data_IF_605805374680
#
_entry.id   IF_605805374680
#
_cell.length_a   1.000
_cell.length_b   1.000
_cell.length_c   1.000
_cell.angle_alpha   90.00
_cell.angle_beta   90.00
_cell.angle_gamma   90.00
#
_symmetry.space_group_name_H-M   'P 1'
#
loop_
_entity.id
_entity.type
_entity.pdbx_description
1 polymer ?
#
# COMPACT_ATOMS: atom_id res chain seq x y z
N UNK A 1 -64.17 -9.78 17.05
CA UNK A 1 -63.74 -9.25 18.59
C UNK A 1 -62.02 -8.47 17.71
N UNK A 2 -62.42 -7.61 17.44
CA UNK A 2 -61.23 -6.46 17.00
C UNK A 2 -60.34 -6.51 18.48
N UNK A 3 -59.38 -7.60 18.08
CA UNK A 3 -57.80 -6.90 18.70
C UNK A 3 -57.17 -5.51 19.18
N UNK A 4 -57.61 -5.06 19.94
CA UNK A 4 -56.97 -3.89 19.76
C UNK A 4 -55.12 -4.18 20.36
N UNK A 5 -54.35 -3.70 19.13
CA UNK A 5 -53.01 -3.60 19.48
C UNK A 5 -52.84 -2.81 20.01
N UNK A 6 -52.52 -3.17 21.26
CA UNK A 6 -51.85 -2.23 22.48
C UNK A 6 -50.04 -1.89 22.31
N UNK A 7 -49.94 -1.01 20.96
CA UNK A 7 -48.86 -0.57 21.06
C UNK A 7 -48.59 0.12 22.68
N UNK A 8 -47.70 -0.44 23.94
CA UNK A 8 -47.35 -0.03 25.11
C UNK A 8 -46.54 1.42 24.34
N UNK A 9 -46.52 2.44 24.76
CA UNK A 9 -45.56 3.58 24.24
C UNK A 9 -44.44 3.14 25.11
N UNK A 10 -43.15 2.60 24.53
CA UNK A 10 -42.15 2.21 25.30
C UNK A 10 -41.63 3.63 26.08
N UNK A 11 -42.21 4.15 27.19
CA UNK A 11 -41.54 5.25 27.58
C UNK A 11 -40.34 5.66 27.80
N UNK A 12 -39.20 5.49 27.48
CA UNK A 12 -37.65 5.22 28.18
C UNK A 12 -38.16 6.89 29.31
N UNK A 13 -37.66 6.44 30.26
CA UNK A 13 -37.41 7.54 31.71
C UNK A 13 -36.27 8.70 31.30
N UNK A 14 -35.36 7.86 30.33
CA UNK A 14 -34.57 9.47 30.05
C UNK A 14 -35.08 10.00 28.56
N UNK A 15 -34.50 10.81 28.45
CA UNK A 15 -34.89 11.09 27.03
C UNK A 15 -34.06 10.70 26.04
N UNK A 16 -34.31 10.67 24.60
CA UNK A 16 -33.25 10.45 23.43
C UNK A 16 -32.20 11.00 23.18
N UNK A 17 -31.23 10.05 23.10
CA UNK A 17 -29.29 10.34 23.09
C UNK A 17 -29.72 11.59 22.01
N UNK A 18 -28.57 12.45 22.10
CA UNK A 18 -28.83 13.66 20.73
C UNK A 18 -28.53 12.93 19.49
N UNK A 19 -27.26 12.36 19.65
CA UNK A 19 -26.98 11.15 18.39
C UNK A 19 -28.15 9.89 17.92
N UNK A 20 -28.86 9.75 17.16
CA UNK A 20 -29.92 8.54 17.55
C UNK A 20 -29.32 7.37 16.18
N UNK A 21 -28.12 7.87 15.61
CA UNK A 21 -27.39 6.73 14.21
C UNK A 21 -27.27 5.30 14.80
N UNK A 22 -27.52 4.29 13.93
CA UNK A 22 -27.46 3.10 14.50
C UNK A 22 -27.52 2.69 13.34
N UNK A 23 -26.08 1.49 13.58
CA UNK A 23 -25.78 0.51 12.45
C UNK A 23 -26.33 -0.92 12.59
N UNK A 24 -27.79 -0.82 12.81
CA UNK A 24 -28.38 -2.33 13.40
C UNK A 24 -28.55 -3.37 12.16
N UNK A 25 -27.97 -2.70 11.17
CA UNK A 25 -27.80 -3.83 9.97
C UNK A 25 -26.73 -4.29 9.36
N UNK A 26 -25.61 -4.18 10.69
CA UNK A 26 -24.07 -4.43 10.55
C UNK A 26 -23.68 -5.89 10.57
N UNK A 27 -23.19 -6.30 9.53
CA UNK A 27 -23.25 -7.71 10.24
C UNK A 27 -21.73 -7.60 11.57
N UNK A 28 -21.95 -8.64 12.33
CA UNK A 28 -20.62 -8.76 13.85
C UNK A 28 -20.35 -9.78 13.45
N UNK A 29 -18.88 -10.10 12.63
CA UNK A 29 -17.90 -11.11 13.00
C UNK A 29 -17.98 -12.07 13.87
N UNK A 30 -18.02 -11.24 15.25
CA UNK A 30 -17.71 -11.80 16.48
C UNK A 30 -19.25 -12.21 17.11
N UNK A 31 -20.16 -12.67 16.19
CA UNK A 31 -21.35 -13.18 16.16
C UNK A 31 -21.44 -14.20 15.00
N UNK A 32 -21.46 -13.74 14.32
CA UNK A 32 -21.74 -14.74 12.47
C UNK A 32 -20.54 -15.57 12.36
N UNK A 33 -19.35 -15.41 12.64
CA UNK A 33 -18.06 -15.86 12.12
C UNK A 33 -17.51 -16.73 13.16
N UNK A 34 -16.96 -18.17 13.31
CA UNK A 34 -16.01 -18.96 14.37
C UNK A 34 -14.78 -18.25 14.27
N UNK A 35 -14.38 -17.72 13.21
CA UNK A 35 -12.62 -16.81 13.45
C UNK A 35 -12.96 -15.76 14.06
N UNK A 36 -13.60 -15.09 13.61
CA UNK A 36 -14.03 -13.53 14.46
C UNK A 36 -14.12 -13.48 15.83
N UNK A 37 -15.34 -14.32 16.33
CA UNK A 37 -15.42 -14.78 17.49
C UNK A 37 -14.28 -15.31 18.60
N UNK A 38 -13.81 -16.10 18.08
CA UNK A 38 -12.52 -16.69 18.86
C UNK A 38 -11.67 -15.91 18.63
N UNK A 39 -11.19 -14.99 17.78
CA UNK A 39 -10.37 -13.45 17.88
C UNK A 39 -10.51 -12.65 19.13
N UNK A 40 -12.13 -12.14 18.18
CA UNK A 40 -12.89 -11.25 19.72
C UNK A 40 -12.40 -11.40 21.00
N UNK A 41 -12.53 -12.53 21.35
CA UNK A 41 -11.94 -12.90 22.99
C UNK A 41 -10.55 -12.31 23.39
N UNK A 42 -9.54 -12.15 22.69
CA UNK A 42 -8.08 -11.37 22.29
C UNK A 42 -8.25 -9.89 23.14
N UNK A 43 -9.36 -8.91 22.93
CA UNK A 43 -9.54 -7.80 22.98
C UNK A 43 -11.28 -7.73 23.78
N UNK A 44 -11.68 -8.84 24.42
CA UNK A 44 -12.50 -8.71 25.92
C UNK A 44 -14.16 -9.34 25.38
N UNK A 45 -13.95 -9.70 24.09
CA UNK A 45 -14.73 -10.93 23.87
C UNK A 45 -15.63 -10.27 22.56
N UNK A 46 -16.57 -11.08 22.43
CA UNK A 46 -17.91 -10.16 21.07
C UNK A 46 -18.74 -9.16 21.57
N UNK A 47 -19.13 -8.99 20.51
CA UNK A 47 -20.10 -7.37 20.88
C UNK A 47 -21.47 -7.62 21.24
N UNK A 48 -21.66 -7.21 22.64
CA UNK A 48 -22.65 -7.84 23.41
C UNK A 48 -24.38 -7.24 22.71
N UNK A 49 -25.67 -7.88 23.15
CA UNK A 49 -26.42 -7.83 22.63
C UNK A 49 -27.03 -6.44 22.17
N UNK A 50 -26.47 -5.81 23.20
CA UNK A 50 -27.74 -4.75 23.48
C UNK A 50 -26.73 -3.73 23.05
N UNK A 51 -25.06 -3.71 22.42
CA UNK A 51 -24.44 -2.56 22.26
C UNK A 51 -24.35 -2.11 21.06
N UNK A 52 -24.77 -0.93 21.01
CA UNK A 52 -25.06 0.30 20.04
C UNK A 52 -24.29 0.58 18.94
N UNK A 53 -24.14 -0.07 18.02
CA UNK A 53 -23.14 0.28 16.74
C UNK A 53 -23.71 1.56 15.72
N UNK A 54 -22.43 2.36 15.62
CA UNK A 54 -22.61 3.47 14.37
C UNK A 54 -21.85 4.79 15.58
N UNK A 55 -22.02 5.06 16.90
CA UNK A 55 -22.01 5.90 17.64
C UNK A 55 -20.34 6.01 17.82
N UNK A 56 -19.46 5.09 17.90
CA UNK A 56 -18.13 5.02 17.72
C UNK A 56 -17.65 6.32 16.86
N UNK A 57 -17.05 7.86 17.60
CA UNK A 57 -16.37 8.71 17.13
C UNK A 57 -14.70 8.65 16.76
N UNK A 58 -13.88 7.53 17.70
CA UNK A 58 -12.58 6.91 17.88
C UNK A 58 -12.81 6.27 16.65
N UNK A 59 -13.11 5.05 16.92
CA UNK A 59 -12.53 3.58 16.83
C UNK A 59 -13.44 3.06 15.67
N UNK A 60 -13.99 3.63 14.33
CA UNK A 60 -14.57 3.39 13.18
C UNK A 60 -13.84 2.34 12.75
N UNK A 61 -14.58 1.24 12.44
CA UNK A 61 -13.68 -0.22 11.51
C UNK A 61 -13.21 0.18 10.67
N UNK A 62 -13.20 1.54 9.97
CA UNK A 62 -11.56 1.66 8.81
C UNK A 62 -10.16 2.10 9.57
N UNK A 63 -10.54 2.65 10.99
CA UNK A 63 -9.13 2.50 11.70
C UNK A 63 -8.51 1.60 12.03
N UNK A 64 -8.91 0.20 12.88
CA UNK A 64 -8.14 -0.69 13.06
C UNK A 64 -7.98 -1.75 11.74
N UNK A 65 -8.49 -1.31 10.71
CA UNK A 65 -7.86 -1.83 9.45
C UNK A 65 -6.92 -0.96 8.94
N UNK A 66 -6.49 0.08 8.95
CA UNK A 66 -5.93 1.18 8.61
C UNK A 66 -4.66 0.59 9.78
N UNK A 67 -4.77 0.39 11.17
CA UNK A 67 -3.48 -0.35 11.90
C UNK A 67 -3.51 -1.79 11.88
N UNK A 68 -4.09 -2.78 10.97
CA UNK A 68 -3.42 -3.77 11.03
C UNK A 68 -2.68 -3.72 9.45
N UNK A 69 -3.16 -2.94 8.08
CA UNK A 69 -2.41 -2.30 6.63
C UNK A 69 -1.03 -1.67 7.17
N UNK A 70 -1.07 -0.97 8.13
CA UNK A 70 0.05 -0.93 8.76
C UNK A 70 0.97 -1.31 9.10
N UNK A 71 0.97 -2.61 10.21
CA UNK A 71 1.86 -3.20 10.56
C UNK A 71 2.26 -4.50 9.47
N UNK A 72 1.24 -4.86 8.38
CA UNK A 72 1.29 -5.41 7.23
C UNK A 72 2.24 -4.84 6.39
N UNK A 73 2.44 -3.49 6.11
CA UNK A 73 3.25 -2.78 5.13
C UNK A 73 4.59 -2.75 5.83
N UNK A 74 4.53 -2.26 6.98
CA UNK A 74 5.85 -2.32 8.27
C UNK A 74 6.83 -3.64 8.22
N UNK A 75 6.16 -5.20 8.34
CA UNK A 75 6.50 -6.61 8.12
C UNK A 75 6.94 -6.55 6.82
N UNK A 76 6.47 -5.80 5.70
CA UNK A 76 6.71 -5.93 4.22
C UNK A 76 7.95 -5.22 4.06
N UNK A 77 8.09 -4.03 4.66
CA UNK A 77 9.10 -3.11 4.44
C UNK A 77 10.40 -3.67 5.23
N UNK A 78 10.19 -4.06 6.05
CA UNK A 78 11.16 -5.31 7.25
C UNK A 78 11.89 -5.91 6.24
N UNK A 79 10.68 -7.35 5.42
CA UNK A 79 11.42 -8.00 4.67
C UNK A 79 12.65 -7.55 3.25
N UNK A 80 12.60 -6.22 2.90
CA UNK A 80 13.26 -5.60 1.94
C UNK A 80 14.28 -5.35 2.51
N UNK A 81 14.41 -4.52 4.32
CA UNK A 81 15.44 -4.18 4.91
C UNK A 81 16.57 -4.04 4.86
N UNK A 82 17.05 -5.70 4.91
CA UNK A 82 18.08 -6.36 4.47
C UNK A 82 18.77 -6.04 3.41
N UNK A 83 18.10 -5.96 2.38
CA UNK A 83 19.27 -5.70 1.15
C UNK A 83 19.19 -4.55 0.62
N UNK A 84 18.43 -3.47 1.35
CA UNK A 84 18.78 -1.69 1.66
C UNK A 84 19.85 -1.57 2.34
N UNK A 85 21.06 -2.46 2.80
CA UNK A 85 21.97 -2.17 3.60
C UNK A 85 22.65 -1.97 2.21
N UNK A 86 23.78 -0.51 2.49
CA UNK A 86 24.30 -0.10 1.03
C UNK A 86 25.82 0.01 1.53
N UNK A 87 27.27 -0.61 0.37
CA UNK A 87 28.04 -0.48 -0.04
C UNK A 87 28.75 0.43 -0.42
N UNK A 88 29.85 1.12 -0.43
CA UNK A 88 30.57 1.78 -1.12
C UNK A 88 31.12 2.99 -0.18
N UNK A 89 32.17 3.79 -0.35
CA UNK A 89 32.47 4.95 0.77
C UNK A 89 31.69 6.03 -0.36
N UNK A 90 31.95 7.57 0.18
CA UNK A 90 31.78 8.65 -0.49
C UNK A 90 30.23 9.13 -0.42
N UNK A 91 29.87 9.69 -0.95
CA UNK A 91 28.35 10.65 -1.02
C UNK A 91 27.23 10.05 -1.27
N UNK A 92 25.90 9.98 -1.03
CA UNK A 92 24.90 9.05 -1.44
C UNK A 92 24.77 8.55 -2.99
N UNK A 93 25.23 9.55 -3.97
CA UNK A 93 25.17 8.88 -5.09
C UNK A 93 26.20 8.10 -5.57
N UNK A 94 27.25 7.92 -4.86
CA UNK A 94 27.92 6.48 -4.92
C UNK A 94 27.91 5.45 -4.23
N UNK A 95 27.43 5.82 -3.31
CA UNK A 95 26.59 4.31 -2.56
C UNK A 95 25.85 3.71 -3.35
N UNK A 96 25.85 2.03 -3.29
CA UNK A 96 24.98 1.19 -3.80
C UNK A 96 24.34 0.41 -2.99
N UNK A 97 23.14 -0.54 -2.97
CA UNK A 97 22.39 -1.31 -2.55
C UNK A 97 23.28 -2.63 -2.38
N UNK A 98 23.49 -3.20 -1.32
CA UNK A 98 24.26 -4.76 -1.02
C UNK A 98 23.94 -5.66 -1.67
N UNK A 99 24.16 -6.06 -2.91
CA UNK A 99 23.21 -7.05 -3.68
C UNK A 99 24.54 -8.63 -3.81
N UNK A 100 25.26 -8.22 -3.40
CA UNK A 100 26.48 -9.29 -3.82
C UNK A 100 25.82 -10.39 -3.71
N UNK A 101 26.70 -11.71 -4.30
CA UNK A 101 26.57 -12.91 -3.88
C UNK A 101 24.91 -13.85 -4.18
N UNK A 102 24.46 -12.97 -4.95
CA UNK A 102 22.39 -13.06 -5.09
C UNK A 102 21.51 -12.91 -4.11
N UNK A 103 22.02 -11.69 -2.82
CA UNK A 103 21.40 -11.46 -1.49
C UNK A 103 20.22 -11.36 -1.67
N UNK A 104 19.17 -10.66 -2.92
CA UNK A 104 18.35 -10.54 -2.88
C UNK A 104 17.44 -11.81 -2.89
N UNK A 105 18.00 -12.83 -3.64
CA UNK A 105 17.23 -14.13 -3.50
C UNK A 105 17.30 -15.12 -2.40
N UNK A 106 18.66 -14.97 -1.95
CA UNK A 106 18.68 -16.02 -0.65
C UNK A 106 18.15 -15.57 0.71
N UNK A 107 18.04 -13.95 0.64
CA UNK A 107 17.03 -13.89 2.07
C UNK A 107 16.14 -13.08 1.68
N UNK A 108 15.43 -13.48 0.15
CA UNK A 108 14.18 -13.03 -0.07
C UNK A 108 13.76 -11.52 0.10
N UNK A 109 14.63 -10.74 -0.25
CA UNK A 109 14.48 -9.24 0.10
C UNK A 109 14.89 -8.83 -1.75
N UNK A 110 14.27 -9.38 -2.52
CA UNK A 110 14.52 -8.97 -3.47
C UNK A 110 13.00 -7.89 -3.89
N UNK A 111 13.32 -6.83 -4.83
CA UNK A 111 12.25 -6.26 -5.45
C UNK A 111 12.69 -5.45 -6.68
N UNK A 112 12.02 -5.12 -7.46
CA UNK A 112 12.49 -4.47 -8.65
C UNK A 112 12.45 -2.69 -8.61
N UNK A 113 12.08 -2.41 -7.91
CA UNK A 113 12.18 -0.86 -7.05
C UNK A 113 13.68 -0.53 -7.63
N UNK A 114 14.51 -1.34 -6.61
CA UNK A 114 16.18 -1.03 -7.02
C UNK A 114 16.76 -0.74 -8.00
N UNK A 115 16.82 -1.75 -9.09
CA UNK A 115 17.19 -2.56 -10.11
C UNK A 115 16.99 -1.28 -10.75
N UNK A 116 15.61 -1.09 -11.35
CA UNK A 116 15.03 -0.25 -11.88
C UNK A 116 15.44 1.02 -11.89
N UNK A 117 16.14 1.84 -10.81
CA UNK A 117 16.44 2.76 -10.56
C UNK A 117 17.99 3.05 -11.29
N UNK A 118 18.72 2.09 -11.73
CA UNK A 118 19.83 1.83 -12.62
C UNK A 118 19.20 2.15 -14.05
N UNK A 119 18.07 0.60 -14.03
CA UNK A 119 17.86 0.27 -15.72
C UNK A 119 17.52 0.81 -16.47
N UNK A 120 16.26 2.21 -15.78
CA UNK A 120 15.77 3.06 -16.43
C UNK A 120 16.17 3.99 -16.36
N UNK A 121 17.15 4.43 -16.50
CA UNK A 121 18.05 5.93 -16.61
C UNK A 121 17.70 6.90 -15.51
N UNK A 122 16.78 6.69 -14.32
CA UNK A 122 16.28 6.80 -13.20
C UNK A 122 17.81 8.15 -12.65
N UNK A 123 18.72 6.66 -12.34
CA UNK A 123 20.03 7.46 -11.56
C UNK A 123 20.56 8.61 -12.41
N UNK A 124 20.56 8.48 -13.84
CA UNK A 124 20.53 9.93 -14.80
C UNK A 124 20.09 10.96 -14.69
N UNK A 125 18.34 10.84 -14.06
CA UNK A 125 17.51 12.25 -13.76
C UNK A 125 16.80 12.28 -14.86
N UNK A 126 17.01 10.73 -16.01
CA UNK A 126 15.94 11.05 -17.28
C UNK A 126 14.58 11.01 -17.25
N UNK A 127 13.87 11.94 -18.05
CA UNK A 127 12.16 11.69 -17.63
C UNK A 127 11.99 10.06 -18.40
N UNK A 128 11.13 9.56 -17.81
CA UNK A 128 10.63 8.20 -18.22
C UNK A 128 9.99 8.54 -19.81
N UNK A 129 9.64 7.79 -20.68
CA UNK A 129 9.65 8.02 -22.21
C UNK A 129 10.06 8.76 -23.12
N UNK A 130 10.50 9.41 -22.94
CA UNK A 130 11.23 10.29 -23.17
C UNK A 130 13.08 9.59 -23.79
N UNK A 131 13.56 9.07 -22.88
CA UNK A 131 14.80 8.49 -22.89
C UNK A 131 14.57 6.92 -22.83
N UNK A 132 15.31 6.67 -23.70
CA UNK A 132 15.94 5.51 -24.19
C UNK A 132 16.65 4.78 -24.17
N UNK A 133 17.45 3.52 -24.36
CA UNK A 133 18.51 2.92 -23.85
C UNK A 133 19.00 1.68 -24.54
N UNK A 134 20.04 1.41 -25.38
CA UNK A 134 19.99 -0.18 -26.14
C UNK A 134 20.39 -0.93 -25.58
N UNK A 135 19.86 -1.79 -25.39
CA UNK A 135 20.12 -2.96 -24.83
C UNK A 135 21.44 -3.97 -24.82
N UNK A 136 21.99 -4.49 -23.55
CA UNK A 136 23.59 -4.81 -24.11
C UNK A 136 23.68 -6.06 -23.50
N UNK A 137 24.18 -7.32 -24.04
CA UNK A 137 24.33 -8.85 -23.95
C UNK A 137 25.27 -8.73 -22.74
N UNK A 138 25.50 -9.51 -22.13
CA UNK A 138 26.53 -10.16 -21.11
C UNK A 138 28.08 -9.73 -21.15
N UNK A 139 28.50 -9.59 -22.20
CA UNK A 139 29.53 -9.23 -22.97
C UNK A 139 29.49 -8.04 -23.57
N UNK A 140 28.85 -6.83 -23.18
CA UNK A 140 28.78 -5.25 -23.51
C UNK A 140 28.74 -5.27 -24.76
N UNK A 141 27.51 -6.39 -25.88
CA UNK A 141 27.93 -5.94 -27.42
C UNK A 141 25.71 -5.85 -27.27
N UNK A 142 25.75 -4.93 -27.96
CA UNK A 142 24.26 -4.71 -27.98
C UNK A 142 23.37 -5.59 -28.46
N UNK A 143 22.15 -5.98 -27.96
CA UNK A 143 21.54 -7.34 -28.48
C UNK A 143 20.50 -6.74 -29.58
N UNK A 144 21.19 -8.06 -30.72
CA UNK A 144 20.33 -7.46 -31.81
C UNK A 144 18.59 -7.95 -31.86
N UNK A 145 17.79 -7.49 -31.96
CA UNK A 145 16.55 -8.05 -32.46
C UNK A 145 16.36 -8.95 -33.51
N UNK A 146 15.61 -9.80 -33.83
CA UNK A 146 15.01 -10.68 -34.76
C UNK A 146 15.02 -9.87 -36.37
N UNK A 147 15.03 -8.89 -35.85
CA UNK A 147 14.56 -7.05 -37.21
C UNK A 147 16.39 -6.70 -37.68
N UNK A 148 17.38 -7.36 -37.09
CA UNK A 148 18.49 -7.21 -37.00
C UNK A 148 18.96 -5.54 -36.62
N UNK A 149 18.39 -4.81 -36.05
CA UNK A 149 18.68 -3.58 -35.19
C UNK A 149 18.59 -3.82 -34.28
N UNK A 150 19.69 -3.27 -33.29
CA UNK A 150 19.98 -2.83 -31.86
C UNK A 150 18.56 -2.91 -31.14
N UNK A 151 18.24 -3.89 -30.01
CA UNK A 151 17.05 -3.40 -29.30
C UNK A 151 17.06 -2.27 -27.87
N UNK A 152 16.44 -1.33 -28.84
CA UNK A 152 15.98 -0.24 -27.90
C UNK A 152 14.84 -0.41 -27.02
N UNK A 153 15.15 0.31 -25.92
CA UNK A 153 14.48 0.25 -24.78
C UNK A 153 13.91 1.45 -24.58
N UNK A 154 12.41 1.09 -23.58
CA UNK A 154 11.80 2.62 -23.09
C UNK A 154 11.29 2.06 -21.64
N UNK A 155 10.72 2.81 -21.24
CA UNK A 155 9.88 2.93 -19.90
C UNK A 155 8.92 1.91 -19.90
N UNK A 156 8.81 0.40 -19.19
CA UNK A 156 7.80 -0.63 -19.99
C UNK A 156 6.66 -0.32 -18.96
N UNK A 157 6.26 0.67 -17.68
CA UNK A 157 6.00 0.96 -16.95
C UNK A 157 4.59 1.94 -17.56
N UNK A 158 3.00 1.41 -16.99
CA UNK A 158 2.09 2.65 -17.39
C UNK A 158 2.63 4.15 -17.11
N UNK A 159 1.81 5.42 -17.92
CA UNK A 159 2.87 6.57 -17.47
C UNK A 159 2.44 7.00 -16.42
N UNK A 160 1.33 6.31 -15.47
CA UNK A 160 1.09 7.51 -14.23
C UNK A 160 2.41 6.46 -13.12
N UNK A 161 2.50 5.48 -13.23
CA UNK A 161 3.53 4.77 -12.60
C UNK A 161 5.37 4.92 -13.07
N UNK A 162 5.34 5.33 -13.79
CA UNK A 162 6.61 5.82 -14.66
C UNK A 162 6.67 6.80 -14.50
N UNK A 163 5.77 7.95 -14.05
CA UNK A 163 6.05 9.36 -13.32
C UNK A 163 6.07 9.63 -12.25
N UNK A 164 5.66 8.69 -11.68
CA UNK A 164 5.72 8.62 -10.06
C UNK A 164 7.25 7.90 -9.41
N UNK A 165 7.99 7.32 -10.33
CA UNK A 165 9.01 6.88 -10.31
C UNK A 165 9.85 7.98 -10.22
N UNK A 166 9.48 8.79 -11.75
CA UNK A 166 10.59 10.09 -11.35
C UNK A 166 10.44 10.72 -10.87
N UNK A 167 8.98 11.00 -10.28
CA UNK A 167 8.79 11.91 -8.56
C UNK A 167 9.62 11.67 -7.53
N UNK A 168 9.55 10.25 -7.26
CA UNK A 168 10.50 9.51 -6.54
C UNK A 168 11.87 9.92 -6.15
N UNK A 169 12.52 9.61 -7.16
CA UNK A 169 13.69 10.08 -7.67
C UNK A 169 14.17 11.03 -7.61
N UNK A 170 13.51 12.04 -8.04
CA UNK A 170 13.70 13.48 -7.79
C UNK A 170 13.58 13.73 -6.34
N UNK A 171 12.49 13.34 -5.80
CA UNK A 171 12.90 13.51 -3.90
C UNK A 171 14.02 12.57 -3.71
N UNK A 172 14.76 11.91 -3.92
CA UNK A 172 15.77 11.03 -3.88
C UNK A 172 16.64 12.15 -4.15
N UNK A 173 17.19 12.34 -5.78
CA UNK A 173 18.40 13.16 -5.51
C UNK A 173 18.48 14.08 -4.69
N UNK A 174 17.26 14.99 -4.48
CA UNK A 174 17.24 16.34 -3.67
C UNK A 174 17.61 16.22 -1.87
N UNK A 175 17.31 14.77 -1.20
CA UNK A 175 17.78 14.16 -0.20
C UNK A 175 19.68 14.21 -0.19
N UNK A 176 19.86 13.64 -1.46
CA UNK A 176 21.53 13.55 -1.80
C UNK A 176 22.21 14.68 -2.23
N UNK A 177 21.57 15.87 -2.59
CA UNK A 177 22.00 17.17 -2.51
C UNK A 177 21.64 17.83 -1.29
N UNK A 178 20.86 17.68 -0.03
CA UNK A 178 21.50 17.96 0.86
C UNK A 178 22.06 17.33 1.61
N UNK A 179 22.18 16.19 1.69
CA UNK A 179 23.23 15.47 2.49
C UNK A 179 24.81 16.04 2.10
N UNK A 180 24.41 16.01 0.98
CA UNK A 180 26.36 16.56 0.44
C UNK A 180 26.74 18.00 1.20
N UNK A 181 25.50 18.88 1.47
CA UNK A 181 25.88 20.22 2.08
C UNK A 181 25.87 19.50 3.74
N UNK A 182 25.95 18.47 4.57
CA UNK A 182 26.07 18.02 5.63
C UNK A 182 25.00 18.48 6.28
N UNK A 183 23.01 18.77 6.05
CA UNK A 183 22.24 19.30 6.52
C UNK A 183 21.57 17.97 7.51
N UNK A 184 21.58 16.59 6.16
CA UNK A 184 20.95 15.53 6.59
C UNK A 184 22.37 14.21 6.68
N UNK A 185 22.27 13.16 7.26
CA UNK A 185 22.80 12.17 7.27
C UNK A 185 22.57 11.36 5.96
N UNK A 186 24.22 11.06 5.29
CA UNK A 186 24.47 10.32 4.18
C UNK A 186 23.98 8.95 3.97
N UNK A 187 22.95 8.83 3.05
CA UNK A 187 22.07 7.49 2.96
C UNK A 187 22.41 7.26 1.10
N UNK A 188 22.52 6.06 0.62
CA UNK A 188 22.50 5.32 -0.39
C UNK A 188 21.06 5.99 -1.08
N UNK A 189 21.67 6.81 -2.50
CA UNK A 189 20.07 7.49 -3.35
C UNK A 189 19.03 6.14 -3.45
N UNK A 190 19.55 5.34 -4.19
CA UNK A 190 19.24 4.34 -4.30
C UNK A 190 17.77 3.57 -2.71
N UNK A 191 18.55 4.11 -1.91
CA UNK A 191 17.50 3.43 -0.76
C UNK A 191 16.98 4.81 -0.49
N UNK A 192 16.86 5.92 -0.48
CA UNK A 192 15.90 7.08 -0.29
C UNK A 192 15.20 6.98 -1.20
N UNK A 193 15.13 6.38 -2.73
CA UNK A 193 14.27 6.47 -3.71
C UNK A 193 13.37 4.98 -3.62
N UNK A 194 13.81 3.90 -3.14
CA UNK A 194 13.14 3.16 -2.62
C UNK A 194 11.92 3.45 -1.21
N UNK A 195 12.31 4.19 -0.27
CA UNK A 195 11.67 4.50 0.67
C UNK A 195 10.63 5.70 0.85
N UNK A 196 11.33 6.24 -0.73
CA UNK A 196 9.95 7.38 -0.96
C UNK A 196 8.76 6.66 -1.57
N UNK A 197 9.21 6.04 -2.46
CA UNK A 197 8.55 5.12 -3.35
C UNK A 197 7.34 4.26 -2.31
N UNK A 198 8.24 3.53 -1.25
CA UNK A 198 7.73 2.31 -0.57
C UNK A 198 6.38 3.28 0.50
N UNK A 199 6.55 4.44 0.64
CA UNK A 199 5.74 5.65 1.66
C UNK A 199 4.46 5.83 0.56
N UNK A 200 4.42 6.43 -0.94
CA UNK A 200 3.51 6.37 -1.78
C UNK A 200 2.77 5.17 -2.21
N UNK A 201 3.24 4.08 -2.43
CA UNK A 201 2.67 3.02 -2.10
C UNK A 201 2.38 2.31 -0.98
N UNK A 202 2.57 2.40 0.00
CA UNK A 202 1.57 2.32 1.29
C UNK A 202 0.28 2.91 1.18
N UNK A 203 0.20 4.71 1.04
CA UNK A 203 -0.52 5.06 1.03
C UNK A 203 -1.66 4.80 0.03
N UNK A 204 -0.63 4.28 -1.30
CA UNK A 204 -2.02 3.72 -2.22
C UNK A 204 -2.93 2.26 -1.55
N UNK A 205 -2.08 1.62 -0.90
CA UNK A 205 -2.08 0.36 -0.42
C UNK A 205 -3.59 0.77 1.19
N UNK A 206 -3.37 1.95 1.53
CA UNK A 206 -4.77 2.54 2.44
C UNK A 206 -5.82 2.93 1.38
N UNK A 207 -5.68 3.36 0.37
CA UNK A 207 -6.66 3.79 -0.22
C UNK A 207 -7.38 2.69 -1.07
N UNK A 208 -6.50 1.49 -1.03
CA UNK A 208 -6.74 0.15 -1.45
C UNK A 208 -7.91 -0.24 -0.34
N UNK A 209 -7.63 -0.44 0.56
CA UNK A 209 -8.30 -0.90 1.87
C UNK A 209 -9.66 -0.03 2.72
N UNK A 210 -9.46 1.33 2.02
CA UNK A 210 -10.41 2.43 2.39
C UNK A 210 -11.65 2.03 0.98
N UNK A 211 -11.06 1.76 -0.15
CA UNK A 211 -12.18 2.15 -0.87
C UNK A 211 -12.77 0.23 -0.82
N UNK A 212 -11.86 -0.74 -0.54
CA UNK A 212 -12.96 -1.99 0.01
C UNK A 212 -13.94 -1.90 1.00
N UNK A 213 -13.11 -1.42 2.27
CA UNK A 213 -14.27 -0.82 3.58
C UNK A 213 -15.59 -0.32 2.77
N UNK A 214 -15.40 0.94 1.85
CA UNK A 214 -16.18 1.32 1.35
C UNK A 214 -16.94 0.85 0.30
N UNK A 215 -17.02 0.01 -0.55
CA UNK A 215 -17.93 -1.09 -1.18
C UNK A 215 -18.33 -2.60 -0.62
N UNK A 216 -17.75 -2.68 1.10
CA UNK A 216 -18.28 -3.93 1.44
C UNK A 216 -19.70 -3.57 2.63
N UNK A 217 -20.01 -2.55 2.28
CA UNK A 217 -21.33 -2.29 2.03
C UNK A 217 -21.64 -2.46 4.22
N UNK A 218 -22.48 -3.90 4.27
CA UNK A 218 -22.87 -4.12 5.46
C UNK A 218 -21.89 -5.26 6.46
N UNK A 219 -20.83 -5.63 5.45
CA UNK A 219 -19.84 -6.70 5.97
C UNK A 219 -18.81 -5.93 6.17
N UNK A 220 -18.80 -4.73 6.21
CA UNK A 220 -17.17 -3.91 6.45
C UNK A 220 -16.24 -4.39 7.08
N UNK A 221 -16.36 -5.14 7.78
CA UNK A 221 -14.76 -6.36 8.49
C UNK A 221 -14.38 -7.40 7.65
N UNK A 222 -15.28 -7.58 5.70
CA UNK A 222 -14.34 -8.34 4.95
C UNK A 222 -12.83 -7.90 4.59
N UNK A 223 -13.20 -6.45 4.70
CA UNK A 223 -11.65 -5.67 4.13
C UNK A 223 -10.28 -5.88 4.99
N UNK A 224 -10.83 -6.22 5.85
CA UNK A 224 -9.67 -6.66 7.34
C UNK A 224 -9.14 -7.97 6.63
N UNK A 225 -9.70 -8.82 5.62
CA UNK A 225 -8.82 -9.69 4.84
C UNK A 225 -7.89 -9.12 3.90
N UNK A 226 -8.31 -7.71 3.25
CA UNK A 226 -7.74 -7.25 2.15
C UNK A 226 -5.99 -6.65 3.11
N UNK A 227 -6.83 -6.18 4.46
CA UNK A 227 -5.46 -5.08 4.87
C UNK A 227 -4.60 -6.21 5.79
N UNK A 228 -5.16 -7.09 5.90
CA UNK A 228 -4.09 -8.63 6.54
C UNK A 228 -4.05 -9.68 5.51
N UNK A 229 -3.68 -9.13 4.33
CA UNK A 229 -3.12 -10.36 3.18
C UNK A 229 -1.66 -10.83 3.30
N UNK A 230 -1.40 -11.70 3.74
CA UNK A 230 -0.45 -12.39 3.15
C UNK A 230 0.69 -11.81 2.49
N UNK A 231 0.18 -11.27 1.21
CA UNK A 231 0.81 -11.00 0.47
C UNK A 231 1.25 -9.87 0.10
N UNK A 232 0.45 -8.97 0.98
CA UNK A 232 0.92 -7.30 1.56
C UNK A 232 2.22 -7.79 1.77
N UNK A 233 3.03 -8.63 2.69
CA UNK A 233 4.22 -8.36 3.40
C UNK A 233 5.34 -8.73 2.11
N UNK A 234 5.07 -9.43 1.21
CA UNK A 234 5.95 -10.25 0.40
C UNK A 234 5.98 -8.99 -0.89
N UNK A 235 4.84 -9.10 -1.60
CA UNK A 235 4.84 -8.05 -2.68
C UNK A 235 4.48 -7.03 -2.86
N UNK A 236 3.82 -6.00 -1.93
CA UNK A 236 3.51 -4.51 -1.68
C UNK A 236 4.89 -3.94 -1.97
N UNK A 237 5.80 -4.13 -1.89
CA UNK A 237 7.54 -3.34 -2.21
C UNK A 237 8.22 -4.03 -2.92
N UNK A 238 7.36 -5.33 -3.91
CA UNK A 238 8.29 -5.93 -4.67
C UNK A 238 8.19 -5.07 -6.13
N UNK A 239 7.28 -4.51 -6.43
CA UNK A 239 6.74 -3.86 -7.68
C UNK A 239 6.07 -2.72 -7.06
N UNK A 240 5.53 -1.95 -8.13
CA UNK A 240 5.04 -0.54 -7.73
C UNK A 240 3.15 -0.85 -8.30
N UNK A 241 2.67 -2.08 -7.79
CA UNK A 241 1.08 -2.65 -8.08
C UNK A 241 0.32 -2.09 -6.88
N UNK A 242 0.68 -1.10 -5.73
CA UNK A 242 -0.56 -0.83 -5.60
C UNK A 242 -1.08 0.29 -6.01
N UNK A 243 -0.13 1.20 -6.74
CA UNK A 243 -0.91 1.91 -7.59
C UNK A 243 -2.24 1.69 -8.87
N UNK A 244 -1.68 0.67 -8.70
CA UNK A 244 -3.05 0.35 -10.28
C UNK A 244 -3.87 -0.44 -9.21
N UNK A 245 -3.92 -1.09 -8.55
CA UNK A 245 -5.17 -1.88 -7.01
C UNK A 245 -5.35 -0.39 -6.60
N UNK A 246 -4.77 0.47 -6.24
CA UNK A 246 -5.75 1.52 -5.70
C UNK A 246 -6.05 2.51 -6.34
N UNK A 247 -5.72 2.43 -8.01
CA UNK A 247 -6.96 2.89 -8.76
C UNK A 247 -8.06 1.83 -9.18
N UNK A 248 -7.56 0.85 -9.54
CA UNK A 248 -8.85 0.09 -9.99
C UNK A 248 -9.74 -0.12 -8.74
N UNK A 249 -9.94 -0.30 -7.59
CA UNK A 249 -11.02 -0.12 -6.28
C UNK A 249 -11.12 0.90 -5.87
N UNK A 250 -10.60 2.15 -6.72
CA UNK A 250 -10.85 3.70 -6.96
C UNK A 250 -12.15 4.09 -7.57
N UNK A 251 -11.87 3.31 -8.46
CA UNK A 251 -12.88 3.03 -9.88
C UNK A 251 -13.76 2.67 -9.53
N UNK A 252 -14.03 0.99 -9.14
CA UNK A 252 -15.00 0.52 -8.46
C UNK A 252 -15.82 1.38 -7.33
N UNK A 253 -14.78 1.82 -7.00
CA UNK A 253 -16.31 2.74 -5.93
C UNK A 253 -16.89 3.83 -6.29
N UNK A 254 -16.01 4.22 -7.36
CA UNK A 254 -16.79 5.72 -7.99
C UNK A 254 -17.58 5.17 -8.78
N UNK A 255 -17.85 4.05 -9.40
CA UNK A 255 -19.17 3.16 -10.29
C UNK A 255 -19.97 2.85 -9.22
N UNK A 256 -20.03 2.42 -8.12
CA UNK A 256 -20.68 1.74 -7.02
C UNK A 256 -21.77 3.36 -6.30
N UNK A 257 -20.96 4.02 -6.33
CA UNK A 257 -21.84 5.33 -6.03
C UNK A 257 -22.37 6.45 -7.14
N UNK A 258 -22.44 5.69 -8.56
CA UNK A 258 -23.24 6.20 -9.48
C UNK A 258 -22.36 7.91 -10.13
N UNK A 259 -20.87 7.27 -10.05
CA UNK A 259 -20.41 8.76 -10.09
C UNK A 259 -19.23 7.97 -11.44
N UNK A 260 -19.90 7.54 -12.30
CA UNK A 260 -18.23 6.69 -13.20
C UNK A 260 -17.26 7.51 -13.68
N UNK A 261 -16.01 7.17 -13.83
CA UNK A 261 -15.19 8.06 -14.15
C UNK A 261 -15.24 8.05 -15.99
#
# INVERSE_FOLDING_TARGET
MTGIDTRRATISPQPLAADLRTADNRDCPSRTDSLGSALSNVIGGPVGRHAVIGRTRYLTPLRPMFLIALVFLALGWSTKAACLNSTGTGTGDQRVANWDNQRAYYELCYSDTVPLYGAELLSQGKFPYKSSWIETDSSGKPQIRYDGQPAIRYMEYPVLTGVYQYMSMTLAKTYTALSKLRVVPVVAEVVVFFDVAAIGLALAWLATVWAAASLAGRRVWDAALVAASPLVIFQIFTNFDALPTAFALGGLLAWARRRPV
#
